data_IF_675104318306
#
_entry.id   IF_675104318306
#
_cell.length_a   1.000
_cell.length_b   1.000
_cell.length_c   1.000
_cell.angle_alpha   90.00
_cell.angle_beta   90.00
_cell.angle_gamma   90.00
#
_symmetry.space_group_name_H-M   'P 1'
#
loop_
_entity.id
_entity.type
_entity.pdbx_description
1 polymer ?
#
# COMPACT_ATOMS: atom_id res chain seq x y z
N UNK A 1 7.41 -17.62 13.26
CA UNK A 1 5.88 -16.94 13.52
C UNK A 1 6.30 -15.36 13.48
N UNK A 2 5.58 -14.36 12.31
CA UNK A 2 5.63 -13.04 12.56
C UNK A 2 4.69 -12.71 11.45
N UNK A 3 4.38 -11.49 10.83
CA UNK A 3 3.71 -10.67 9.42
C UNK A 3 4.97 -10.06 8.51
N UNK A 4 4.45 -10.07 7.17
CA UNK A 4 5.39 -9.03 6.28
C UNK A 4 4.73 -7.46 6.71
N UNK A 5 5.57 -6.65 5.88
CA UNK A 5 5.26 -5.84 5.79
C UNK A 5 5.93 -5.11 4.34
N UNK A 6 4.26 -4.79 3.16
CA UNK A 6 5.13 -4.47 2.25
C UNK A 6 4.90 -3.29 1.68
N UNK A 7 6.46 -2.67 1.56
CA UNK A 7 7.05 -1.38 1.01
C UNK A 7 6.68 -1.12 -0.45
N UNK A 8 6.20 0.00 -0.32
CA UNK A 8 5.35 0.87 -1.78
C UNK A 8 6.28 1.93 -2.04
N UNK A 9 7.17 1.91 -3.34
CA UNK A 9 7.66 3.04 -3.54
C UNK A 9 6.97 3.64 -5.11
N UNK A 10 6.92 4.58 -5.35
CA UNK A 10 6.13 4.91 -6.56
C UNK A 10 6.65 5.82 -6.94
N UNK A 11 7.27 5.62 -8.47
CA UNK A 11 7.62 6.44 -9.40
C UNK A 11 6.89 7.59 -9.92
N UNK A 12 6.71 9.03 -9.64
CA UNK A 12 5.75 10.23 -10.24
C UNK A 12 5.70 9.92 -11.32
N UNK A 13 7.30 10.39 -12.18
CA UNK A 13 7.08 10.32 -13.53
C UNK A 13 6.70 9.57 -14.25
N UNK A 14 6.89 8.07 -14.02
CA UNK A 14 6.38 7.01 -14.81
C UNK A 14 5.37 6.52 -14.76
N UNK A 15 4.67 6.73 -13.08
CA UNK A 15 3.46 5.63 -12.71
C UNK A 15 3.91 4.43 -12.07
N UNK A 16 5.30 3.82 -12.23
CA UNK A 16 5.74 2.63 -11.97
C UNK A 16 5.58 2.62 -10.82
N UNK A 17 5.17 1.26 -10.09
CA UNK A 17 5.13 1.12 -7.94
C UNK A 17 5.58 0.27 -8.24
N UNK A 18 6.55 0.00 -7.70
CA UNK A 18 8.05 -0.92 -6.92
C UNK A 18 7.12 -1.64 -5.00
N UNK A 19 6.39 -2.61 -5.18
CA UNK A 19 6.72 -3.43 -4.26
C UNK A 19 7.21 -4.84 -3.46
N UNK A 20 7.96 -4.33 -2.70
CA UNK A 20 8.70 -5.16 -1.48
C UNK A 20 8.17 -6.07 -0.56
N UNK A 21 8.08 -7.14 -0.66
CA UNK A 21 7.95 -7.73 1.17
C UNK A 21 9.37 -7.80 2.09
N UNK A 22 8.96 -7.91 3.37
CA UNK A 22 10.15 -8.34 4.16
C UNK A 22 9.34 -8.83 5.72
N UNK A 23 9.99 -9.27 6.35
CA UNK A 23 9.41 -9.78 7.63
C UNK A 23 9.13 -8.40 8.28
N UNK A 24 8.48 -7.87 9.05
CA UNK A 24 8.31 -6.96 10.05
C UNK A 24 8.85 -7.49 11.14
N UNK A 25 9.80 -6.28 11.77
CA UNK A 25 10.39 -6.98 12.90
C UNK A 25 10.27 -4.86 13.81
N UNK A 26 9.98 -4.88 14.93
CA UNK A 26 10.52 -4.12 15.73
C UNK A 26 11.80 -3.49 15.98
N UNK A 27 13.00 -4.77 15.78
CA UNK A 27 14.22 -4.03 15.98
C UNK A 27 15.08 -5.39 15.77
N UNK A 28 16.35 -4.73 14.77
CA UNK A 28 17.00 -6.70 14.45
C UNK A 28 16.58 -6.43 12.86
N UNK A 29 17.74 -7.41 12.28
CA UNK A 29 17.59 -7.68 11.00
C UNK A 29 16.35 -8.73 10.54
N UNK A 30 15.47 -8.42 9.64
CA UNK A 30 14.72 -9.54 8.85
C UNK A 30 15.44 -10.70 8.35
N UNK A 31 15.29 -11.65 8.39
CA UNK A 31 15.83 -12.74 7.70
C UNK A 31 14.76 -13.15 6.10
N UNK A 32 15.55 -13.38 5.67
CA UNK A 32 14.63 -13.24 3.96
C UNK A 32 13.70 -14.64 4.41
N UNK A 33 12.33 -14.45 4.18
CA UNK A 33 11.16 -14.94 4.72
C UNK A 33 9.68 -14.51 3.57
N UNK A 34 9.42 -15.20 2.80
CA UNK A 34 8.45 -14.54 1.82
C UNK A 34 7.36 -15.62 2.34
N UNK A 35 6.10 -14.52 1.61
CA UNK A 35 4.64 -14.74 1.97
C UNK A 35 3.96 -14.52 0.40
N UNK A 36 3.10 -15.74 0.50
CA UNK A 36 1.80 -15.26 -0.23
C UNK A 36 0.69 -14.09 -0.17
N UNK A 37 1.14 -12.96 -0.57
CA UNK A 37 0.16 -11.60 -0.08
C UNK A 37 -0.94 -11.64 -1.00
N UNK A 38 -1.96 -11.52 -0.86
CA UNK A 38 -3.00 -11.08 -1.63
C UNK A 38 -2.92 -9.39 -1.81
N UNK A 39 -2.62 -8.86 -2.94
CA UNK A 39 -2.69 -7.41 -2.86
C UNK A 39 -3.50 -6.74 -3.55
N UNK A 40 -3.82 -6.13 -2.60
CA UNK A 40 -5.44 -5.20 -2.93
C UNK A 40 -5.01 -4.09 -2.94
N UNK A 41 -5.39 -2.92 -3.75
CA UNK A 41 -4.88 -1.66 -3.95
C UNK A 41 -5.85 -0.95 -4.70
N UNK A 42 -5.64 0.58 -4.38
CA UNK A 42 -6.77 1.76 -5.11
C UNK A 42 -5.84 2.89 -5.23
N UNK A 43 -6.11 3.73 -5.65
CA UNK A 43 -5.38 4.96 -5.80
C UNK A 43 -6.59 5.98 -5.63
N UNK A 44 -5.55 7.78 -5.65
CA UNK A 44 -6.98 9.15 -5.34
C UNK A 44 -8.15 9.38 -6.20
N UNK A 45 -7.87 9.05 -7.65
CA UNK A 45 -8.53 9.17 -8.89
C UNK A 45 -9.61 8.13 -8.76
N UNK A 46 -9.82 6.79 -8.24
CA UNK A 46 -10.37 5.65 -8.46
C UNK A 46 -11.20 5.65 -7.08
N UNK A 47 -10.57 5.41 -5.91
CA UNK A 47 -11.33 5.50 -4.56
C UNK A 47 -12.37 4.07 -4.15
N UNK A 48 -11.81 2.91 -5.32
CA UNK A 48 -12.47 2.12 -4.82
C UNK A 48 -11.86 1.41 -3.51
N UNK A 49 -12.65 1.49 -2.08
CA UNK A 49 -12.80 0.66 -1.40
C UNK A 49 -13.35 -0.32 -0.89
N UNK A 50 -14.02 -0.69 -1.79
CA UNK A 50 -15.44 -1.93 -1.42
C UNK A 50 -15.22 -3.05 -1.99
N UNK A 51 -13.64 -3.12 -2.72
CA UNK A 51 -13.68 -4.48 -3.52
C UNK A 51 -12.21 -4.76 -2.96
N UNK A 52 -12.53 -5.86 -1.81
CA UNK A 52 -11.49 -6.74 -0.77
C UNK A 52 -10.86 -7.59 -2.41
N UNK A 53 -11.31 -8.17 -3.25
CA UNK A 53 -10.73 -9.07 -4.52
C UNK A 53 -9.45 -8.79 -4.87
N UNK A 54 -8.46 -9.62 -4.21
CA UNK A 54 -7.36 -9.50 -4.32
C UNK A 54 -6.83 -9.45 -6.06
N UNK A 55 -5.87 -7.98 -6.50
CA UNK A 55 -5.70 -7.77 -7.93
C UNK A 55 -4.63 -8.78 -8.71
N UNK A 56 -3.43 -9.80 -7.46
CA UNK A 56 -3.00 -10.27 -7.88
C UNK A 56 -2.30 -10.92 -6.07
N UNK A 57 -1.39 -11.61 -6.57
CA UNK A 57 -0.38 -12.46 -5.52
C UNK A 57 0.86 -12.23 -5.28
N UNK A 58 1.30 -11.35 -4.78
CA UNK A 58 2.87 -11.15 -4.41
C UNK A 58 3.55 -12.59 -3.67
N UNK A 59 4.14 -13.29 -4.54
CA UNK A 59 4.85 -14.10 -3.84
C UNK A 59 6.41 -14.72 -4.09
N UNK A 60 6.59 -13.19 -4.22
CA UNK A 60 8.39 -12.79 -4.81
C UNK A 60 8.82 -11.91 -3.83
N UNK A 61 10.41 -11.89 -3.23
CA UNK A 61 10.81 -10.56 -2.80
C UNK A 61 10.56 -9.58 -3.11
N UNK A 62 10.42 -8.79 -4.44
CA UNK A 62 9.38 -7.96 -5.19
C UNK A 62 8.88 -8.03 -6.60
N UNK A 63 8.09 -7.39 -6.58
CA UNK A 63 7.45 -7.09 -8.46
C UNK A 63 7.08 -5.65 -8.11
N UNK A 64 6.51 -5.31 -9.12
CA UNK A 64 6.07 -3.75 -9.95
C UNK A 64 4.71 -3.99 -10.65
N UNK A 65 3.86 -2.80 -10.28
CA UNK A 65 2.70 -2.71 -10.87
C UNK A 65 2.63 -1.46 -11.62
N UNK A 66 1.88 -1.09 -12.65
CA UNK A 66 1.78 0.52 -13.53
C UNK A 66 0.79 1.03 -13.12
N UNK A 67 0.61 1.98 -12.51
CA UNK A 67 -0.39 3.33 -12.70
C UNK A 67 -0.11 4.49 -13.95
N UNK A 68 -0.94 5.30 -13.83
CA UNK A 68 -0.68 6.87 -14.02
C UNK A 68 -0.04 7.64 -13.70
N UNK A 69 1.13 8.36 -14.80
CA UNK A 69 2.17 9.32 -13.82
C UNK A 69 1.25 10.15 -13.26
N UNK A 70 2.03 10.80 -12.43
CA UNK A 70 1.32 11.76 -11.70
C UNK A 70 1.31 11.69 -10.39
N UNK A 71 0.95 12.94 -9.50
CA UNK A 71 1.23 12.78 -8.06
C UNK A 71 -0.18 12.71 -7.42
N UNK A 72 -0.48 11.35 -7.49
CA UNK A 72 -1.07 10.31 -7.35
C UNK A 72 -0.95 9.34 -6.35
N UNK A 73 -1.35 9.63 -5.12
CA UNK A 73 -1.43 8.65 -3.42
C UNK A 73 -2.13 7.19 -4.12
N UNK A 74 -1.25 6.46 -3.21
CA UNK A 74 -1.74 5.05 -3.80
C UNK A 74 -2.30 4.35 -2.56
N UNK A 75 -3.09 3.19 -1.86
CA UNK A 75 -3.16 2.74 -0.94
C UNK A 75 -3.68 0.79 -1.33
N UNK A 76 -2.30 0.17 -0.39
CA UNK A 76 -3.09 -1.04 -0.31
C UNK A 76 -3.26 -1.57 1.13
N UNK A 77 -4.10 -2.89 0.55
CA UNK A 77 -4.70 -3.75 1.80
C UNK A 77 -6.19 -2.98 1.84
N UNK A 78 -6.86 -2.93 0.75
CA UNK A 78 -8.27 -2.14 0.60
C UNK A 78 -9.12 -2.85 2.46
N UNK A 79 -9.77 -2.39 3.34
CA UNK A 79 -10.37 -2.68 4.10
C UNK A 79 -9.67 -3.44 5.05
N UNK A 80 -8.09 -3.02 5.20
CA UNK A 80 -7.28 -4.12 6.00
C UNK A 80 -7.34 -5.83 6.00
N UNK A 81 -8.14 -6.31 4.37
CA UNK A 81 -8.41 -7.23 4.71
C UNK A 81 -7.00 -8.45 4.70
N UNK A 82 -5.84 -8.05 4.50
CA UNK A 82 -4.85 -9.21 4.16
C UNK A 82 -4.45 -8.91 5.73
N UNK A 83 -3.43 -9.76 6.15
CA UNK A 83 -2.57 -9.51 7.26
C UNK A 83 -1.84 -8.93 7.00
N UNK A 84 -1.06 -8.20 6.64
CA UNK A 84 -0.01 -7.40 6.60
C UNK A 84 0.56 -5.59 7.22
N UNK A 85 1.27 -5.48 7.05
CA UNK A 85 1.34 -4.00 7.60
C UNK A 85 1.88 -3.51 5.73
N UNK A 86 1.60 -2.23 5.57
CA UNK A 86 1.91 -1.06 4.32
C UNK A 86 2.90 -0.49 4.77
N UNK A 87 3.94 -0.13 4.11
CA UNK A 87 4.40 0.72 4.13
C UNK A 87 5.29 1.98 3.01
N UNK A 88 4.45 3.19 2.82
CA UNK A 88 4.96 3.89 1.87
C UNK A 88 6.23 4.31 1.68
N UNK A 89 6.68 5.16 0.66
CA UNK A 89 7.41 6.18 0.40
C UNK A 89 7.00 7.22 0.92
N UNK A 90 7.85 8.29 1.31
CA UNK A 90 7.54 9.66 1.83
C UNK A 90 6.55 10.06 1.62
N UNK A 91 6.93 10.50 -0.05
CA UNK A 91 6.32 11.22 -1.15
C UNK A 91 4.58 11.03 -0.79
N UNK A 92 4.00 9.43 -0.95
CA UNK A 92 3.36 9.31 -0.83
C UNK A 92 2.44 9.27 0.77
N UNK A 93 3.28 8.94 1.56
CA UNK A 93 2.53 9.50 3.02
C UNK A 93 2.61 10.99 2.83
N UNK A 94 3.03 12.16 3.01
CA UNK A 94 3.06 13.40 2.49
C UNK A 94 1.19 13.62 1.60
N UNK A 95 1.19 12.97 0.88
CA UNK A 95 0.20 13.30 -0.11
C UNK A 95 -1.03 12.52 0.54
N UNK A 96 -0.75 11.16 1.46
CA UNK A 96 -2.20 10.80 2.19
C UNK A 96 -2.36 11.75 3.17
N UNK A 97 -1.43 11.73 4.20
CA UNK A 97 -1.75 12.61 4.98
C UNK A 97 -1.95 14.39 4.40
N UNK A 98 -1.83 15.10 3.87
CA UNK A 98 -2.60 15.77 3.09
C UNK A 98 -3.93 15.78 2.67
N UNK A 99 -4.18 15.02 2.10
CA UNK A 99 -5.70 14.58 1.53
C UNK A 99 -6.65 13.91 3.21
N UNK A 100 -6.34 13.82 3.65
CA UNK A 100 -6.79 13.10 5.27
C UNK A 100 -6.76 13.99 6.14
N UNK A 101 -6.25 15.07 6.03
CA UNK A 101 -6.17 16.50 7.11
C UNK A 101 -7.44 17.29 6.25
N UNK A 102 -7.90 16.88 5.17
CA UNK A 102 -8.64 18.06 4.75
C UNK A 102 -10.19 17.10 4.71
N UNK A 103 -10.96 18.17 5.48
CA UNK A 103 -12.53 17.56 6.39
C UNK A 103 -13.08 17.10 4.74
N UNK A 104 -12.94 17.30 3.85
CA UNK A 104 -14.02 17.92 2.62
C UNK A 104 -13.43 16.27 1.79
N UNK A 105 -12.18 15.82 1.91
CA UNK A 105 -11.75 14.67 1.20
C UNK A 105 -11.45 13.25 2.25
N UNK A 106 -11.27 13.88 3.57
CA UNK A 106 -11.20 12.97 4.66
C UNK A 106 -11.90 11.29 4.45
N UNK A 107 -13.28 11.63 4.08
CA UNK A 107 -14.53 10.63 4.43
C UNK A 107 -14.34 9.99 2.97
N UNK A 108 -13.45 10.39 1.76
CA UNK A 108 -13.59 9.51 0.49
C UNK A 108 -12.47 8.14 1.25
N UNK A 109 -11.66 8.22 1.97
CA UNK A 109 -10.67 7.12 2.55
C UNK A 109 -11.70 6.11 3.65
N UNK A 110 -11.95 5.33 3.19
CA UNK A 110 -12.48 4.09 3.99
C UNK A 110 -12.19 4.11 5.35
N UNK A 111 -13.28 4.06 6.36
CA UNK A 111 -12.69 4.00 7.73
C UNK A 111 -11.69 2.81 8.27
N UNK A 112 -11.58 1.34 7.45
CA UNK A 112 -10.65 0.90 8.34
C UNK A 112 -9.39 1.08 7.29
N UNK A 113 -8.95 1.39 6.56
CA UNK A 113 -8.00 2.01 5.91
C UNK A 113 -7.49 3.44 6.09
N UNK A 114 -8.15 4.34 7.02
CA UNK A 114 -7.75 5.20 8.05
C UNK A 114 -7.01 4.75 9.36
N UNK A 115 -7.34 3.40 9.75
CA UNK A 115 -7.27 3.53 11.08
C UNK A 115 -5.90 1.80 11.00
N UNK A 116 -5.86 2.04 9.75
CA UNK A 116 -4.70 0.99 9.56
C UNK A 116 -3.01 1.58 10.11
#
# INVERSE_FOLDING_TARGET
PGSPVVNVDVNMDTGLITLTQERFLLSGTPVAQLWDIPITWTHRDELNFESTRPSFILSTASTTIQNTPGHIWVILNIAQSGLYRVNYDDHNWEMLASYLRNANTRTNVQKLNRAQ
#
